data_IF_873582585874
#
_entry.id   IF_873582585874
#
_cell.length_a   1.000
_cell.length_b   1.000
_cell.length_c   1.000
_cell.angle_alpha   90.00
_cell.angle_beta   90.00
_cell.angle_gamma   90.00
#
_symmetry.space_group_name_H-M   'P 1'
#
loop_
_entity.id
_entity.type
_entity.pdbx_description
1 polymer ?
#
# COMPACT_ATOMS: atom_id res chain seq x y z
N UNK A 1 -24.22 -5.63 -10.93
CA UNK A 1 -24.68 -4.20 -11.00
C UNK A 1 -23.96 -3.59 -12.33
N UNK A 2 -24.44 -3.37 -13.61
CA UNK A 2 -23.94 -2.50 -14.55
C UNK A 2 -23.42 -1.02 -14.30
N UNK A 3 -21.97 -0.62 -14.32
CA UNK A 3 -21.56 0.72 -14.25
C UNK A 3 -21.41 1.51 -15.16
N UNK A 4 -21.33 0.94 -16.62
CA UNK A 4 -21.55 1.81 -17.34
C UNK A 4 -22.53 2.78 -17.56
N UNK A 5 -24.01 2.79 -16.48
CA UNK A 5 -24.72 3.28 -16.81
C UNK A 5 -24.09 4.71 -15.84
N UNK A 6 -23.21 4.81 -15.09
CA UNK A 6 -22.55 5.87 -14.07
C UNK A 6 -21.70 6.82 -15.34
N UNK A 7 -21.87 8.01 -15.55
CA UNK A 7 -21.57 8.92 -16.21
C UNK A 7 -20.03 9.32 -15.73
N UNK A 8 -18.99 8.20 -15.08
CA UNK A 8 -18.01 8.42 -14.65
C UNK A 8 -16.81 7.77 -15.45
N UNK A 9 -15.62 8.21 -15.08
CA UNK A 9 -14.58 7.46 -15.91
C UNK A 9 -14.47 5.78 -14.91
N UNK A 10 -14.63 4.97 -15.11
CA UNK A 10 -14.10 3.30 -14.84
C UNK A 10 -12.73 3.44 -14.30
N UNK A 11 -11.95 4.07 -14.97
CA UNK A 11 -10.47 4.01 -14.09
C UNK A 11 -10.65 4.65 -13.07
N UNK A 12 -11.47 5.02 -12.43
CA UNK A 12 -11.84 5.94 -11.36
C UNK A 12 -12.62 5.87 -10.20
N UNK A 13 -13.49 4.43 -10.98
CA UNK A 13 -14.36 3.90 -9.78
C UNK A 13 -14.01 2.50 -8.78
N UNK A 14 -14.84 2.76 -7.96
CA UNK A 14 -13.75 1.21 -7.24
C UNK A 14 -15.88 0.81 -6.60
N UNK A 15 -15.50 -0.49 -7.31
CA UNK A 15 -17.38 -1.12 -6.20
C UNK A 15 -16.48 -1.92 -5.02
N UNK A 16 -17.14 -1.67 -3.38
CA UNK A 16 -17.35 -2.25 -2.64
C UNK A 16 -18.80 -3.16 -2.55
N UNK A 17 -18.47 -4.63 -2.37
CA UNK A 17 -19.29 -5.74 -1.88
C UNK A 17 -18.73 -6.56 -0.96
N UNK A 18 -19.62 -7.02 -0.36
CA UNK A 18 -19.42 -8.69 0.47
C UNK A 18 -19.39 -9.88 -0.35
N UNK A 19 -20.09 -9.85 -1.40
CA UNK A 19 -20.49 -11.10 -3.36
C UNK A 19 -19.39 -10.52 -4.14
N UNK A 20 -19.11 -11.32 -5.03
CA UNK A 20 -18.43 -10.68 -6.11
C UNK A 20 -19.52 -11.24 -7.63
N UNK A 21 -20.50 -11.78 -6.65
CA UNK A 21 -21.95 -11.83 -7.64
C UNK A 21 -22.76 -10.40 -7.77
N UNK A 22 -22.25 -9.96 -7.02
CA UNK A 22 -22.98 -8.36 -6.85
C UNK A 22 -22.20 -7.28 -8.24
N UNK A 23 -21.09 -7.54 -8.15
CA UNK A 23 -20.66 -6.85 -9.48
C UNK A 23 -19.85 -7.83 -10.49
N UNK A 24 -21.01 -8.83 -10.62
CA UNK A 24 -20.44 -9.70 -11.76
C UNK A 24 -20.25 -9.46 -13.35
N UNK A 25 -20.95 -7.93 -13.66
CA UNK A 25 -20.98 -7.01 -14.83
C UNK A 25 -19.61 -6.02 -15.55
N UNK A 26 -18.80 -5.74 -13.69
CA UNK A 26 -17.70 -5.46 -14.12
C UNK A 26 -17.03 -5.65 -12.93
N UNK A 27 -16.28 -6.66 -12.90
CA UNK A 27 -15.31 -7.78 -12.22
C UNK A 27 -14.02 -7.35 -11.72
N UNK A 28 -13.26 -6.19 -12.82
CA UNK A 28 -11.92 -5.09 -12.95
C UNK A 28 -12.46 -4.41 -11.74
N UNK A 29 -13.50 -3.76 -11.77
CA UNK A 29 -14.23 -2.33 -10.94
C UNK A 29 -14.38 -3.17 -9.26
N UNK A 30 -14.51 -4.28 -9.59
CA UNK A 30 -14.85 -4.72 -7.65
C UNK A 30 -14.13 -5.29 -6.32
N UNK A 31 -14.23 -4.75 -5.47
CA UNK A 31 -13.61 -5.40 -4.72
C UNK A 31 -14.17 -6.15 -3.67
N UNK A 32 -14.09 -7.26 -3.15
CA UNK A 32 -14.73 -8.41 -2.02
C UNK A 32 -14.14 -8.13 -0.72
N UNK A 33 -14.99 -7.76 0.28
CA UNK A 33 -14.46 -7.18 1.64
C UNK A 33 -15.53 -8.20 2.40
N UNK A 34 -14.78 -9.15 3.49
CA UNK A 34 -15.14 -9.76 4.22
C UNK A 34 -16.49 -9.18 4.93
N UNK A 35 -17.51 -9.95 5.23
CA UNK A 35 -18.81 -9.67 5.61
C UNK A 35 -18.70 -9.91 6.91
N UNK A 36 -18.97 -8.01 7.39
CA UNK A 36 -19.38 -8.14 8.67
C UNK A 36 -20.02 -8.48 9.88
N UNK A 37 -19.57 -9.33 10.89
CA UNK A 37 -20.36 -10.70 11.38
C UNK A 37 -20.75 -9.81 13.17
N UNK A 38 -20.70 -8.18 13.08
CA UNK A 38 -21.20 -7.55 14.34
C UNK A 38 -20.13 -7.98 15.44
N UNK A 39 -18.76 -7.77 15.12
CA UNK A 39 -17.70 -8.14 15.42
C UNK A 39 -17.51 -6.33 16.07
N UNK A 40 -17.25 -5.65 17.48
CA UNK A 40 -16.82 -4.52 18.01
C UNK A 40 -15.09 -4.30 17.49
N UNK A 41 -14.55 -5.12 17.36
CA UNK A 41 -13.13 -4.95 17.61
C UNK A 41 -12.51 -5.62 16.09
N UNK A 42 -13.35 -5.68 15.04
CA UNK A 42 -13.26 -5.63 13.23
C UNK A 42 -12.97 -4.19 13.22
N UNK A 43 -11.63 -4.43 12.13
CA UNK A 43 -10.92 -3.00 11.36
C UNK A 43 -11.07 -3.07 9.90
N UNK A 44 -11.49 -3.74 9.55
CA UNK A 44 -11.63 -3.92 7.94
C UNK A 44 -11.68 -2.90 7.05
N UNK A 45 -12.93 -1.76 7.74
CA UNK A 45 -13.18 -0.11 7.47
C UNK A 45 -12.13 0.35 7.49
N UNK A 46 -11.09 0.74 9.06
CA UNK A 46 -10.23 0.92 8.70
C UNK A 46 -8.85 1.23 7.76
N UNK A 47 -8.68 -0.27 7.33
CA UNK A 47 -7.66 -0.99 6.57
C UNK A 47 -8.46 -0.68 5.40
N UNK A 48 -9.47 -0.06 4.98
CA UNK A 48 -10.21 -0.43 3.46
C UNK A 48 -9.68 1.73 3.67
N UNK A 49 -9.98 2.48 4.66
CA UNK A 49 -9.75 3.22 4.34
C UNK A 49 -8.19 4.07 4.09
N UNK A 50 -7.39 3.38 4.74
CA UNK A 50 -5.77 3.27 4.59
C UNK A 50 -5.69 2.64 3.16
N UNK A 51 -6.20 1.82 2.59
CA UNK A 51 -5.85 1.42 1.03
C UNK A 51 -6.26 2.64 0.02
N UNK A 52 -7.90 2.52 0.33
CA UNK A 52 -8.34 3.93 -0.33
C UNK A 52 -6.91 4.89 -0.90
N UNK A 53 -6.84 5.81 0.50
CA UNK A 53 -5.48 7.00 0.88
C UNK A 53 -4.73 6.63 0.12
N UNK A 54 -4.13 5.14 0.17
CA UNK A 54 -2.58 4.64 -0.83
C UNK A 54 -2.91 4.83 -2.36
N UNK A 55 -4.32 4.42 -2.77
CA UNK A 55 -3.84 4.74 -4.37
C UNK A 55 -4.38 6.34 -4.69
N UNK A 56 -5.15 7.03 -3.86
CA UNK A 56 -5.17 8.73 -4.15
C UNK A 56 -3.55 9.06 -4.20
N UNK A 57 -2.79 8.81 -2.91
CA UNK A 57 -1.03 9.33 -2.96
C UNK A 57 -0.28 8.89 -3.58
N UNK A 58 -0.63 7.65 -4.37
CA UNK A 58 0.12 6.70 -4.92
C UNK A 58 -0.01 7.64 -6.28
N UNK A 59 -1.00 8.82 -6.93
CA UNK A 59 -1.46 8.88 -7.67
C UNK A 59 -1.76 8.07 -8.81
N UNK A 60 -2.83 7.03 -8.95
CA UNK A 60 -2.83 5.66 -9.24
C UNK A 60 -3.94 6.32 -10.75
N UNK A 61 -3.47 5.75 -11.82
CA UNK A 61 -4.22 6.40 -13.09
C UNK A 61 -5.22 5.48 -13.35
N UNK A 62 -5.33 4.45 -13.08
CA UNK A 62 -6.09 3.19 -13.50
C UNK A 62 -6.47 2.01 -12.11
N UNK A 63 -7.01 2.77 -11.04
CA UNK A 63 -7.36 1.72 -9.86
C UNK A 63 -7.69 -0.09 -10.71
N UNK A 64 -8.17 -0.15 -11.94
CA UNK A 64 -8.01 -1.48 -11.75
C UNK A 64 -7.03 -2.52 -11.80
N UNK A 65 -6.11 -1.79 -12.24
CA UNK A 65 -4.67 -2.51 -12.16
C UNK A 65 -4.54 -3.29 -10.26
N UNK A 66 -4.61 -2.29 -9.51
CA UNK A 66 -4.88 -2.78 -7.94
C UNK A 66 -5.79 -3.23 -7.59
N UNK A 67 -6.71 -3.22 -8.26
CA UNK A 67 -7.87 -4.41 -7.83
C UNK A 67 -7.55 -6.04 -8.50
N UNK A 68 -6.95 -6.01 -9.61
CA UNK A 68 -6.93 -7.09 -9.70
C UNK A 68 -5.58 -7.78 -9.41
N UNK A 69 -4.39 -7.11 -8.88
CA UNK A 69 -3.66 -7.67 -8.43
C UNK A 69 -3.96 -7.98 -6.58
N UNK A 70 -5.43 -7.54 -5.92
CA UNK A 70 -5.61 -7.69 -4.15
C UNK A 70 -7.31 -8.60 -4.83
N UNK A 71 -7.39 -8.54 -5.79
CA UNK A 71 -8.70 -9.66 -6.23
C UNK A 71 -8.16 -11.33 -6.18
N UNK A 72 -6.80 -11.59 -6.81
CA UNK A 72 -6.15 -12.95 -6.59
C UNK A 72 -5.74 -13.74 -4.98
N UNK A 73 -6.24 -12.68 -3.98
CA UNK A 73 -6.04 -13.12 -2.46
C UNK A 73 -7.77 -13.14 -2.08
N UNK A 74 -7.72 -14.40 -1.08
CA UNK A 74 -8.88 -14.71 -0.12
C UNK A 74 -9.37 -13.44 0.86
N UNK A 75 -8.25 -12.65 1.13
CA UNK A 75 -8.18 -11.51 1.83
C UNK A 75 -7.58 -10.25 1.17
N UNK A 76 -8.11 -9.40 0.65
CA UNK A 76 -7.63 -8.55 0.31
C UNK A 76 -7.20 -7.41 1.38
N UNK A 77 -7.90 -7.27 1.74
CA UNK A 77 -7.59 -6.20 3.12
C UNK A 77 -6.13 -6.64 3.89
N UNK A 78 -6.43 -8.36 4.48
CA UNK A 78 -5.00 -8.99 4.82
C UNK A 78 -3.79 -8.74 4.13
N UNK A 79 -4.34 -8.75 3.34
CA UNK A 79 -2.56 -8.83 1.58
C UNK A 79 -2.38 -7.49 1.73
N UNK A 80 -3.00 -6.18 1.88
CA UNK A 80 -2.75 -4.83 1.86
C UNK A 80 -2.04 -4.74 3.52
N UNK A 81 -2.51 -4.89 4.37
CA UNK A 81 -1.81 -4.65 5.80
C UNK A 81 -0.07 -5.09 5.66
N UNK A 82 -0.04 -6.51 5.18
CA UNK A 82 1.40 -7.53 4.47
C UNK A 82 2.39 -6.39 3.75
N UNK A 83 1.74 -6.12 2.84
CA UNK A 83 2.41 -5.31 2.13
C UNK A 83 2.86 -3.98 2.61
N UNK A 84 2.33 -2.74 3.04
CA UNK A 84 2.65 -2.25 4.02
C UNK A 84 3.51 -2.12 5.09
N UNK A 85 3.53 -3.61 6.02
CA UNK A 85 4.53 -3.72 6.70
C UNK A 85 5.85 -4.54 6.47
N UNK A 86 6.34 -5.39 5.05
CA UNK A 86 7.19 -5.25 4.47
C UNK A 86 7.83 -4.01 3.80
N UNK A 87 7.19 -3.05 3.52
CA UNK A 87 7.36 -1.75 2.73
C UNK A 87 8.43 -0.86 3.91
N UNK A 88 7.33 -0.94 5.20
CA UNK A 88 7.47 0.04 6.13
C UNK A 88 9.41 -1.16 6.34
N UNK A 89 9.64 -2.00 6.83
CA UNK A 89 10.42 -2.97 7.37
C UNK A 89 11.55 -2.84 6.17
N UNK A 90 11.21 -2.81 4.85
CA UNK A 90 12.52 -2.72 4.02
C UNK A 90 12.79 -0.76 3.85
N UNK A 91 12.06 -0.10 4.41
CA UNK A 91 12.87 1.59 4.03
C UNK A 91 13.37 1.52 5.71
N UNK A 92 12.71 0.62 6.43
CA UNK A 92 13.88 1.14 8.15
C UNK A 92 14.86 0.31 7.57
N UNK A 93 15.44 -0.79 7.23
CA UNK A 93 16.52 -1.70 6.96
C UNK A 93 17.50 -0.26 6.10
N UNK A 94 16.62 -0.37 4.54
CA UNK A 94 17.58 1.03 4.13
C UNK A 94 18.33 2.12 4.27
N UNK A 95 17.59 2.52 5.24
CA UNK A 95 17.86 4.11 6.24
C UNK A 95 18.65 3.77 7.27
N UNK A 96 18.75 2.32 8.46
CA UNK A 96 20.10 2.13 8.67
C UNK A 96 21.34 2.10 8.37
N UNK A 97 21.00 0.66 6.94
CA UNK A 97 22.49 0.65 6.04
C UNK A 97 23.15 1.94 5.47
N UNK A 98 22.21 3.26 5.17
CA UNK A 98 22.68 4.49 4.43
C UNK A 98 23.15 5.13 6.10
N UNK A 99 22.69 5.16 7.18
CA UNK A 99 23.29 5.79 8.59
C UNK A 99 24.54 5.32 8.80
N UNK A 100 24.99 3.90 8.42
CA UNK A 100 25.61 3.25 8.68
C UNK A 100 27.01 3.34 8.10
N UNK A 101 26.41 3.60 6.48
CA UNK A 101 27.56 3.82 5.30
C UNK A 101 28.27 5.43 5.74
N UNK A 102 27.29 6.34 5.94
CA UNK A 102 27.35 7.74 5.92
C UNK A 102 28.11 7.48 7.19
N UNK A 103 28.28 7.19 8.62
CA UNK A 103 29.02 7.33 9.65
C UNK A 103 30.40 6.36 9.65
N UNK A 104 30.73 5.07 8.66
CA UNK A 104 31.82 4.66 8.26
C UNK A 104 32.74 5.99 6.94
N UNK A 105 32.01 6.19 6.40
CA UNK A 105 32.57 7.54 5.49
C UNK A 105 32.88 8.63 6.25
N UNK A 106 32.47 9.38 7.57
CA UNK A 106 32.46 10.39 8.34
C UNK A 106 33.87 10.11 9.01
N UNK A 107 34.13 8.52 9.74
CA UNK A 107 35.18 8.20 10.14
C UNK A 107 36.34 7.85 9.63
N UNK A 108 36.88 7.63 8.14
CA UNK A 108 37.73 7.51 7.27
C UNK A 108 37.90 9.27 6.99
N UNK A 109 37.38 10.11 7.05
CA UNK A 109 38.22 11.40 6.14
C UNK A 109 38.97 12.52 7.84
N UNK A 110 39.48 11.42 8.84
CA UNK A 110 40.11 12.64 9.69
C UNK A 110 41.98 12.27 9.61
N UNK A 111 42.29 12.79 8.76
CA UNK A 111 44.00 13.04 8.60
C UNK A 111 44.50 13.24 9.68
N UNK A 112 45.62 12.89 9.99
CA UNK A 112 46.28 12.65 10.94
C UNK A 112 46.71 14.24 11.25
N UNK A 113 46.40 14.67 12.68
CA UNK A 113 46.96 15.99 12.61
C UNK A 113 48.56 15.74 13.14
N UNK A 114 49.00 16.48 12.21
CA UNK A 114 50.76 16.72 12.11
C UNK A 114 50.98 17.50 12.95
N UNK A 115 51.24 18.13 14.26
CA UNK A 115 52.00 19.07 15.00
C UNK A 115 53.30 19.99 14.21
N UNK A 116 53.43 20.87 13.94
CA UNK A 116 54.17 22.08 12.91
C UNK A 116 54.79 21.69 14.40
N UNK A 117 56.04 21.76 14.33
CA UNK A 117 57.04 22.19 15.50
C UNK A 117 57.98 23.28 15.20
N UNK A 118 58.01 24.48 16.24
CA UNK A 118 58.23 25.94 16.20
C UNK A 118 59.95 25.59 16.42
#
# INVERSE_FOLDING_TARGET
MDLTCLNRDLSRVILLDTSKEHYKLNPRNGLALKKWTGDKDDRELYDLAAFLQTIVTNKVKDVRSVLLYYNDFDDPMQKFRENQAAVLKTQSELSKLQAEEKMKKAQGRTSPFIPQKR
#
